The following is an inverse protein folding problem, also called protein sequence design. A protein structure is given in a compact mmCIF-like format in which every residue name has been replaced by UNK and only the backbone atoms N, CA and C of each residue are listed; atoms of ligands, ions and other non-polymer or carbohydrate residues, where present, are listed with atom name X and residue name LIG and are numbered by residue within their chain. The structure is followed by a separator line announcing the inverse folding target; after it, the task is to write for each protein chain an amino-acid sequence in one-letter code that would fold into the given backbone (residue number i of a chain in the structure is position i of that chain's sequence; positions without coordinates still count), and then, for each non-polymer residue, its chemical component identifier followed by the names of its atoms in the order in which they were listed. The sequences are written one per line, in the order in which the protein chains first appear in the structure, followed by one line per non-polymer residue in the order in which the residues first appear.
data_IF_776239218206
#
_entry.id   IF_776239218206
#
_cell.length_a   1.000
_cell.length_b   1.000
_cell.length_c   1.000
_cell.angle_alpha   90.00
_cell.angle_beta   90.00
_cell.angle_gamma   90.00
#
_symmetry.space_group_name_H-M   'P 1'
#
loop_
_entity.id
_entity.type
_entity.pdbx_description
1 polymer ?
#
# COMPACT_ATOMS: atom_id res chain seq x y z
N UNK A 1 44.99 28.52 4.38
CA UNK A 1 43.72 28.44 3.20
C UNK A 1 43.68 27.40 2.20
N UNK A 2 43.04 26.41 2.76
CA UNK A 2 42.73 25.75 1.97
C UNK A 2 41.97 25.61 0.38
N UNK A 3 42.13 25.47 -0.58
CA UNK A 3 40.94 25.85 -1.66
C UNK A 3 39.53 24.73 -1.34
N UNK A 4 38.36 25.89 -1.93
CA UNK A 4 37.43 25.03 -1.32
C UNK A 4 36.58 23.96 -2.36
N UNK A 5 37.23 24.04 -3.49
CA UNK A 5 37.31 23.13 -5.11
C UNK A 5 37.82 21.75 -4.13
N UNK A 6 39.09 21.64 -3.86
CA UNK A 6 39.44 19.99 -3.64
C UNK A 6 38.43 19.12 -2.43
N UNK A 7 38.12 20.22 -1.78
CA UNK A 7 37.02 19.13 -0.74
C UNK A 7 35.29 18.62 -1.19
N UNK A 8 35.21 19.60 -2.43
CA UNK A 8 33.78 19.04 -3.17
C UNK A 8 34.16 18.04 -4.10
N UNK A 9 35.42 17.60 -4.46
CA UNK A 9 36.13 16.18 -5.72
C UNK A 9 36.20 15.42 -4.39
N UNK A 10 36.72 15.49 -3.39
CA UNK A 10 36.53 14.38 -2.47
C UNK A 10 35.74 14.20 -1.69
N UNK A 11 34.62 14.93 -1.59
CA UNK A 11 32.97 14.68 -1.05
C UNK A 11 32.53 13.83 -2.47
N UNK A 12 32.84 14.14 -3.47
CA UNK A 12 32.15 13.25 -4.56
C UNK A 12 32.54 12.03 -4.54
N UNK A 13 34.12 11.66 -4.35
CA UNK A 13 34.67 10.54 -4.68
C UNK A 13 34.15 9.31 -3.48
N UNK A 14 33.67 9.73 -2.57
CA UNK A 14 33.22 8.99 -0.99
C UNK A 14 32.10 8.75 -1.24
N UNK A 15 30.83 9.99 -1.97
CA UNK A 15 30.01 8.95 -2.27
C UNK A 15 29.55 8.03 -3.18
N UNK A 16 30.47 8.23 -4.52
CA UNK A 16 30.44 7.28 -5.63
C UNK A 16 30.74 6.00 -5.28
N UNK A 17 31.84 6.18 -4.12
CA UNK A 17 32.43 5.02 -3.94
C UNK A 17 31.42 4.15 -2.76
N UNK A 18 30.74 4.75 -1.91
CA UNK A 18 29.63 4.67 -1.29
C UNK A 18 28.50 4.01 -2.03
N UNK A 19 28.28 4.04 -3.07
CA UNK A 19 26.99 3.69 -3.87
C UNK A 19 28.07 2.77 -4.48
N UNK A 20 28.91 2.27 -5.31
CA UNK A 20 29.39 1.52 -5.57
C UNK A 20 29.56 -0.16 -5.03
N UNK A 21 29.83 0.65 -3.41
CA UNK A 21 30.00 -0.61 -2.19
C UNK A 21 28.27 -1.61 -1.95
N UNK A 22 27.22 -0.16 -1.79
CA UNK A 22 26.26 -0.71 -1.96
C UNK A 22 25.84 -1.18 -3.03
N UNK A 23 25.75 -1.35 -4.21
CA UNK A 23 25.83 -2.16 -5.25
C UNK A 23 26.09 -3.32 -5.64
N UNK A 24 27.36 -3.63 -4.76
CA UNK A 24 28.01 -4.60 -4.94
C UNK A 24 27.13 -5.77 -3.76
N UNK A 25 27.22 -5.21 -2.40
CA UNK A 25 26.31 -5.71 -1.58
C UNK A 25 24.87 -6.29 -1.93
N UNK A 26 24.25 -5.50 -2.83
CA UNK A 26 22.80 -6.02 -2.98
C UNK A 26 22.73 -7.09 -4.17
N UNK A 27 24.04 -6.86 -4.97
CA UNK A 27 24.05 -7.99 -6.10
C UNK A 27 24.96 -9.32 -5.25
N UNK A 28 25.51 -8.95 -4.60
CA UNK A 28 25.83 -10.67 -3.27
C UNK A 28 24.42 -10.81 -2.83
N UNK A 29 23.57 -10.33 -1.76
CA UNK A 29 22.59 -10.37 -1.19
C UNK A 29 21.76 -11.22 -1.99
N UNK A 30 21.36 -10.14 -3.54
CA UNK A 30 20.27 -11.39 -3.97
C UNK A 30 20.89 -12.82 -4.83
N UNK A 31 22.47 -12.87 -5.06
CA UNK A 31 23.13 -13.80 -5.52
C UNK A 31 22.83 -14.88 -4.22
N UNK A 32 22.60 -14.76 -3.42
CA UNK A 32 22.79 -15.51 -1.81
C UNK A 32 21.18 -16.13 -2.02
N UNK A 33 20.56 -15.36 -1.99
CA UNK A 33 19.11 -15.39 -2.03
C UNK A 33 18.58 -15.92 -3.16
N UNK A 34 18.97 -15.95 -3.69
CA UNK A 34 18.29 -16.79 -5.37
C UNK A 34 18.79 -18.30 -5.30
N UNK A 35 20.23 -18.37 -4.37
CA UNK A 35 20.56 -19.68 -3.71
C UNK A 35 19.89 -20.29 -2.69
N UNK A 36 18.87 -19.87 -2.20
CA UNK A 36 18.23 -20.93 -1.19
C UNK A 36 19.29 -20.37 0.19
N UNK A 37 19.90 -19.57 0.41
CA UNK A 37 20.43 -19.48 1.53
C UNK A 37 19.31 -18.17 2.77
N UNK A 38 19.57 -18.41 3.49
CA UNK A 38 18.35 -17.51 4.74
C UNK A 38 19.05 -15.80 4.64
N UNK A 39 17.85 -15.16 4.44
CA UNK A 39 18.76 -13.69 4.37
C UNK A 39 18.42 -13.92 5.86
N UNK A 40 19.42 -12.79 6.56
CA UNK A 40 19.40 -11.87 7.40
C UNK A 40 18.15 -10.57 7.30
N UNK A 41 16.94 -11.02 7.98
CA UNK A 41 16.40 -9.52 7.89
C UNK A 41 16.91 -9.36 9.41
N UNK A 42 17.55 -7.96 9.29
CA UNK A 42 17.81 -6.55 10.19
C UNK A 42 16.60 -6.44 11.01
N UNK A 43 16.07 -6.92 12.15
CA UNK A 43 14.70 -6.65 12.26
C UNK A 43 15.03 -5.21 13.24
N UNK A 44 14.53 -4.25 12.01
CA UNK A 44 14.04 -3.03 12.07
C UNK A 44 12.58 -3.42 13.35
N UNK A 45 13.02 -3.45 14.60
CA UNK A 45 11.95 -3.75 15.44
C UNK A 45 11.14 -2.04 15.86
N UNK A 46 10.61 -1.06 15.07
CA UNK A 46 10.03 -0.37 15.66
C UNK A 46 8.42 -0.37 14.88
N UNK A 47 7.91 -0.63 15.78
CA UNK A 47 6.27 -0.73 16.12
C UNK A 47 5.46 -0.10 14.66
N UNK A 48 6.29 1.17 14.08
CA UNK A 48 6.17 2.29 13.28
C UNK A 48 6.12 1.99 11.91
N UNK A 49 6.93 0.77 12.29
CA UNK A 49 7.61 0.24 10.19
C UNK A 49 6.45 -0.05 9.89
N UNK A 50 4.94 -0.49 10.24
CA UNK A 50 3.91 -1.49 10.05
C UNK A 50 2.77 0.32 9.13
N UNK A 51 2.44 1.13 10.30
CA UNK A 51 1.89 2.23 9.89
C UNK A 51 2.96 2.57 8.21
N UNK A 52 4.09 2.52 8.23
CA UNK A 52 4.56 2.89 6.88
C UNK A 52 4.51 2.63 6.03
N UNK A 53 4.21 1.44 5.51
CA UNK A 53 4.11 0.54 4.89
C UNK A 53 2.48 0.32 4.40
N UNK A 54 1.91 0.41 5.15
CA UNK A 54 0.25 0.74 5.40
C UNK A 54 0.05 1.93 4.55
N UNK A 55 1.05 2.68 4.35
CA UNK A 55 0.33 4.52 4.04
C UNK A 55 -0.27 5.02 2.83
N UNK A 56 -0.75 3.73 2.00
CA UNK A 56 -1.31 3.77 0.72
C UNK A 56 -2.73 3.27 0.90
N UNK A 57 -2.91 2.30 2.26
CA UNK A 57 -4.33 1.64 2.71
C UNK A 57 -4.76 2.85 3.71
N UNK A 58 -3.90 3.60 4.21
CA UNK A 58 -4.25 4.84 5.34
C UNK A 58 -4.67 6.01 4.39
N UNK A 59 -3.86 6.13 3.00
CA UNK A 59 -5.10 7.55 2.40
C UNK A 59 -6.38 7.16 1.86
N UNK A 60 -6.24 5.44 1.36
CA UNK A 60 -7.60 5.32 0.60
C UNK A 60 -8.75 5.33 2.16
N UNK A 61 -8.67 4.67 3.23
CA UNK A 61 -9.30 4.52 4.70
C UNK A 61 -9.78 5.81 5.22
N UNK A 62 -8.95 6.97 4.95
CA UNK A 62 -8.71 8.48 4.99
C UNK A 62 -10.26 8.97 4.19
N UNK A 63 -9.26 8.80 3.31
CA UNK A 63 -10.99 9.20 1.75
C UNK A 63 -12.28 8.64 1.91
N UNK A 64 -12.26 7.21 2.67
CA UNK A 64 -13.40 7.13 2.77
C UNK A 64 -13.94 6.98 3.81
N UNK A 65 -12.94 7.50 5.29
CA UNK A 65 -13.59 8.18 6.30
C UNK A 65 -14.64 9.33 6.02
N UNK A 66 -13.70 10.15 4.77
CA UNK A 66 -14.24 11.69 4.57
C UNK A 66 -15.31 11.45 4.02
N UNK A 67 -15.90 10.63 3.00
CA UNK A 67 -17.21 10.53 2.64
C UNK A 67 -18.19 10.50 3.63
N UNK A 68 -18.03 10.12 4.77
CA UNK A 68 -19.09 10.46 5.95
C UNK A 68 -19.28 11.99 6.23
N UNK A 69 -18.71 12.92 5.53
CA UNK A 69 -19.00 14.25 5.89
C UNK A 69 -20.29 14.73 4.51
N UNK A 70 -20.30 13.94 3.59
CA UNK A 70 -21.54 14.13 2.51
C UNK A 70 -22.58 13.77 2.82
N UNK A 71 -23.56 14.52 2.57
CA UNK A 71 -25.13 14.54 2.83
C UNK A 71 -25.64 14.63 1.57
N UNK A 72 -25.61 13.28 0.76
CA UNK A 72 -26.62 12.80 -0.46
C UNK A 72 -28.22 12.87 -0.47
N UNK A 73 -28.75 13.36 0.79
CA UNK A 73 -30.39 13.04 1.18
C UNK A 73 -30.28 14.38 1.49
N UNK A 74 -29.96 15.42 2.00
CA UNK A 74 -30.56 16.47 2.27
C UNK A 74 -29.99 17.96 1.56
N UNK A 75 -28.41 17.31 1.06
CA UNK A 75 -27.95 18.76 0.25
C UNK A 75 -27.70 18.52 -1.22
N UNK A 76 -27.73 20.05 -1.80
CA UNK A 76 -27.31 19.80 -3.20
C UNK A 76 -25.71 19.27 -3.88
N UNK A 77 -25.84 18.60 -4.96
CA UNK A 77 -24.72 17.92 -5.48
C UNK A 77 -23.68 18.61 -5.34
N UNK A 78 -23.63 20.23 -5.73
CA UNK A 78 -22.28 21.46 -5.03
C UNK A 78 -21.95 20.95 -3.92
N UNK A 79 -23.12 21.60 -3.07
CA UNK A 79 -22.46 21.45 -1.63
C UNK A 79 -21.80 19.82 -1.00
N UNK A 80 -22.09 18.88 -1.37
CA UNK A 80 -21.27 17.85 -1.46
C UNK A 80 -19.96 17.48 -2.23
N UNK A 81 -19.86 18.13 -3.54
CA UNK A 81 -18.86 18.48 -4.15
C UNK A 81 -17.76 19.39 -3.70
N UNK A 82 -18.23 20.21 -3.16
CA UNK A 82 -17.75 21.48 -2.07
C UNK A 82 -16.98 20.57 -0.32
N UNK A 83 -17.70 20.02 0.45
CA UNK A 83 -17.55 19.08 1.20
C UNK A 83 -16.38 17.87 0.67
N UNK A 84 -16.56 17.11 -0.42
CA UNK A 84 -15.43 16.64 -0.98
C UNK A 84 -14.36 17.11 -1.59
N UNK A 85 -14.02 18.45 -2.11
CA UNK A 85 -12.56 19.56 -2.43
C UNK A 85 -12.20 19.55 -0.99
N UNK A 86 -12.94 20.18 0.05
CA UNK A 86 -12.37 20.24 1.50
C UNK A 86 -11.97 18.96 2.00
N UNK A 87 -12.27 17.68 2.15
CA UNK A 87 -11.81 16.73 2.73
C UNK A 87 -10.64 16.06 1.98
N UNK A 88 -10.50 16.16 0.62
CA UNK A 88 -9.54 15.97 0.36
C UNK A 88 -8.30 16.99 0.00
N UNK A 89 -8.65 18.57 0.04
CA UNK A 89 -7.45 19.51 0.52
C UNK A 89 -7.18 19.26 1.97
N UNK A 90 -7.90 19.25 2.75
CA UNK A 90 -7.34 18.76 4.59
C UNK A 90 -5.88 17.80 4.08
N UNK A 91 -6.38 16.73 3.63
CA UNK A 91 -5.79 15.71 3.51
C UNK A 91 -4.15 16.13 2.58
N UNK A 92 -4.61 17.12 2.01
CA UNK A 92 -3.14 17.51 1.26
C UNK A 92 -2.52 18.41 1.95
N UNK A 93 -3.56 18.90 2.78
CA UNK A 93 -2.43 20.17 3.88
C UNK A 93 -1.61 19.27 5.00
N UNK A 94 -2.03 18.09 5.73
CA UNK A 94 -1.75 17.17 6.67
C UNK A 94 -0.52 16.85 5.73
N UNK A 95 -0.66 16.21 4.36
CA UNK A 95 0.51 15.29 3.90
C UNK A 95 1.73 16.22 3.89
N UNK A 96 1.71 17.36 2.97
CA UNK A 96 2.30 18.36 2.93
C UNK A 96 3.17 18.82 4.14
N UNK A 97 2.16 19.13 4.64
CA UNK A 97 2.91 19.47 6.50
C UNK A 97 3.67 18.46 6.99
N UNK A 98 2.99 17.31 6.79
CA UNK A 98 4.04 15.95 7.53
C UNK A 98 5.49 15.88 6.64
N UNK A 99 5.52 16.11 5.61
CA UNK A 99 6.64 16.10 4.89
C UNK A 99 7.52 17.22 4.93
N UNK A 100 7.29 18.39 4.73
CA UNK A 100 7.78 20.09 4.97
C UNK A 100 8.59 19.67 6.10
N UNK A 101 7.56 18.93 7.14
CA UNK A 101 8.17 19.27 9.04
C UNK A 101 9.21 18.74 9.40
N UNK A 102 8.90 17.41 7.79
CA UNK A 102 10.11 16.12 8.05
C UNK A 102 11.53 16.64 7.37
N UNK A 103 11.32 17.85 6.60
CA UNK A 103 12.34 18.20 5.74
C UNK A 103 12.83 17.59 4.43
N UNK A 104 11.69 17.07 4.15
CA UNK A 104 10.93 15.99 2.76
C UNK A 104 10.56 17.06 1.62
N UNK A 105 11.05 16.72 0.67
CA UNK A 105 9.91 17.28 -0.48
C UNK A 105 8.87 16.90 -0.24
N UNK A 106 7.68 18.37 -0.76
CA UNK A 106 6.01 18.30 -0.16
C UNK A 106 5.18 16.88 -0.41
N UNK A 107 5.61 16.58 -2.04
CA UNK A 107 4.75 15.53 -2.62
C UNK A 107 5.34 13.70 -2.25
N UNK A 108 6.51 13.82 -1.75
CA UNK A 108 7.12 12.59 -1.52
C UNK A 108 6.39 11.40 -1.10
N UNK A 109 6.70 10.55 -0.90
CA UNK A 109 5.49 9.42 0.05
C UNK A 109 6.33 9.75 1.33
N UNK A 110 5.55 9.60 2.26
CA UNK A 110 5.58 9.75 3.70
C UNK A 110 6.63 8.69 4.04
N UNK A 111 7.96 8.65 4.54
CA UNK A 111 8.67 7.58 4.87
C UNK A 111 8.28 6.79 6.38
N UNK A 112 7.80 7.60 7.05
CA UNK A 112 7.50 7.35 8.58
C UNK A 112 5.99 7.95 8.64
N UNK A 113 5.45 6.82 9.45
CA UNK A 113 4.00 7.43 9.79
C UNK A 113 4.02 7.38 11.42
N UNK A 114 4.12 7.92 11.95
CA UNK A 114 4.53 8.46 14.01
C UNK A 114 3.05 8.29 14.39
N UNK A 115 2.75 8.47 15.99
CA UNK A 115 1.61 8.35 16.82
C UNK A 115 0.72 9.79 16.36
N UNK A 116 1.48 10.61 16.26
CA UNK A 116 0.76 11.90 16.25
C UNK A 116 0.45 12.05 14.35
N UNK A 117 0.98 11.68 13.85
CA UNK A 117 -0.03 11.31 11.74
C UNK A 117 -1.13 9.96 12.05
N UNK A 118 -1.09 9.05 13.12
CA UNK A 118 -2.09 8.54 13.14
C UNK A 118 -3.35 8.54 13.92
N UNK A 119 -3.11 9.79 14.87
CA UNK A 119 -4.10 10.51 15.63
C UNK A 119 -5.33 11.59 14.84
N UNK A 120 -3.68 11.95 14.16
CA UNK A 120 -4.02 13.01 12.96
C UNK A 120 -5.26 12.13 11.99
N UNK A 121 -5.09 11.28 11.43
CA UNK A 121 -5.47 10.12 10.69
C UNK A 121 -6.93 9.85 11.21
N UNK A 122 -7.05 9.85 12.42
CA UNK A 122 -8.58 9.60 13.22
C UNK A 122 -8.94 10.75 13.18
N UNK A 123 -8.48 12.02 13.73
CA UNK A 123 -9.14 13.33 14.08
C UNK A 123 -9.38 14.27 13.33
N UNK A 124 -8.63 14.44 11.85
CA UNK A 124 -8.99 14.83 10.68
C UNK A 124 -9.91 14.59 9.94
N UNK A 125 -10.25 13.39 9.48
CA UNK A 125 -11.49 13.19 8.87
C UNK A 125 -12.74 13.69 9.49
N UNK A 126 -12.85 13.89 11.09
CA UNK A 126 -14.07 14.09 11.61
C UNK A 126 -14.31 15.53 11.56
N UNK A 127 -13.45 16.74 11.35
CA UNK A 127 -13.05 17.45 11.20
C UNK A 127 -13.98 18.51 10.36
N UNK A 128 -14.32 17.78 8.94
CA UNK A 128 -15.74 18.61 8.01
C UNK A 128 -16.98 18.49 8.58
N UNK A 129 -16.87 16.69 9.06
CA UNK A 129 -18.30 16.75 9.87
C UNK A 129 -18.82 17.43 10.97
N UNK A 130 -17.84 18.17 11.72
CA UNK A 130 -17.95 18.69 12.67
C UNK A 130 -17.88 20.28 12.49
N UNK A 131 -17.47 21.06 11.62
CA UNK A 131 -17.82 22.57 11.19
C UNK A 131 -19.16 22.21 10.51
N UNK A 132 -19.66 21.49 10.08
CA UNK A 132 -20.82 21.07 8.97
C UNK A 132 -22.13 20.90 10.12
N UNK A 133 -21.96 20.68 11.56
CA UNK A 133 -22.68 20.43 12.54
C UNK A 133 -23.34 19.05 13.03
N UNK A 134 -22.86 18.21 12.23
CA UNK A 134 -22.94 16.75 12.20
C UNK A 134 -22.41 15.97 13.28
N UNK A 135 -22.88 16.19 14.08
CA UNK A 135 -22.24 15.72 15.25
C UNK A 135 -22.00 13.92 15.52
N UNK A 136 -23.49 13.44 15.13
CA UNK A 136 -23.55 11.91 14.70
C UNK A 136 -22.47 11.58 13.99
N UNK A 137 -22.27 12.42 12.63
CA UNK A 137 -21.36 11.72 11.71
C UNK A 137 -20.01 11.60 12.61
N UNK A 138 -19.83 12.87 13.35
CA UNK A 138 -18.50 13.01 13.80
C UNK A 138 -18.25 11.91 14.55
N UNK A 139 -18.91 10.95 15.06
CA UNK A 139 -18.86 10.41 16.15
C UNK A 139 -18.70 8.83 15.18
N UNK A 140 -18.95 8.54 14.57
CA UNK A 140 -19.14 7.32 13.60
C UNK A 140 -17.99 7.46 13.07
N UNK A 141 -17.20 8.75 12.85
CA UNK A 141 -16.26 8.71 12.01
C UNK A 141 -14.66 8.26 12.79
N UNK A 142 -14.93 8.81 14.14
CA UNK A 142 -13.96 8.60 15.16
C UNK A 142 -13.79 6.94 15.06
N UNK A 143 -15.16 6.20 15.17
CA UNK A 143 -15.27 4.74 15.77
C UNK A 143 -14.68 4.15 14.25
N UNK A 144 -15.16 4.77 13.30
CA UNK A 144 -14.56 3.83 11.99
C UNK A 144 -13.35 3.90 11.81
N UNK A 145 -12.53 5.24 12.17
CA UNK A 145 -11.63 5.54 12.25
C UNK A 145 -10.59 4.10 12.78
N UNK A 146 -10.75 4.44 14.14
CA UNK A 146 -10.06 3.11 15.52
C UNK A 146 -10.46 1.61 14.73
N UNK A 147 -11.72 1.59 13.89
CA UNK A 147 -11.57 0.11 13.31
C UNK A 147 -10.77 0.01 12.16
N UNK A 148 -11.02 0.72 11.53
CA UNK A 148 -9.79 0.99 10.12
C UNK A 148 -8.60 0.43 10.77
N UNK A 149 -8.03 1.49 11.51
CA UNK A 149 -6.85 1.35 12.40
C UNK A 149 -6.55 -0.02 12.68
N UNK A 150 -7.39 -0.74 13.32
CA UNK A 150 -7.54 -2.40 13.96
C UNK A 150 -7.37 -3.02 12.68
N UNK A 151 -8.11 -2.95 11.44
CA UNK A 151 -7.97 -3.67 9.97
C UNK A 151 -6.61 -3.56 9.67
N UNK A 152 -5.96 -2.36 9.43
CA UNK A 152 -4.86 -2.26 8.76
C UNK A 152 -3.74 -2.93 9.46
N UNK A 153 -4.10 -2.58 10.75
CA UNK A 153 -3.00 -3.01 11.29
C UNK A 153 -2.53 -4.36 11.77
N UNK A 154 -4.26 -5.62 11.45
CA UNK A 154 -3.79 -6.96 11.14
C UNK A 154 -3.96 -6.99 9.94
N UNK A 155 -4.12 -6.53 9.35
CA UNK A 155 -3.83 -6.85 7.19
C UNK A 155 -2.14 -6.43 7.04
N UNK A 156 -1.60 -5.49 7.45
CA UNK A 156 -0.27 -5.18 7.57
C UNK A 156 0.60 -6.29 8.46
N UNK A 157 0.51 -6.72 9.59
CA UNK A 157 0.84 -7.56 10.72
C UNK A 157 1.38 -8.89 10.21
N UNK A 158 0.23 -9.22 9.44
CA UNK A 158 -0.36 -10.37 9.26
C UNK A 158 0.09 -10.63 8.15
N UNK A 159 0.67 -9.70 7.15
CA UNK A 159 1.18 -9.91 5.67
C UNK A 159 0.23 -10.29 4.89
N UNK A 160 -0.89 -9.83 5.24
CA UNK A 160 -2.30 -10.64 4.52
C UNK A 160 -2.36 -10.15 2.77
N UNK A 161 -2.00 -9.56 2.37
CA UNK A 161 -1.96 -8.81 1.34
C UNK A 161 -0.52 -9.57 0.24
N UNK A 162 0.66 -10.15 1.08
CA UNK A 162 1.56 -10.84 0.30
C UNK A 162 1.29 -12.28 0.11
N UNK A 163 0.30 -12.86 1.69
CA UNK A 163 0.42 -14.18 1.04
C UNK A 163 -0.66 -14.39 0.05
N UNK A 164 -1.94 -13.84 0.02
CA UNK A 164 -2.95 -13.62 -1.08
C UNK A 164 -2.46 -13.33 -2.26
N UNK A 165 -1.36 -12.58 -2.45
CA UNK A 165 -0.82 -12.40 -3.74
C UNK A 165 0.06 -13.58 -4.41
N UNK A 166 0.51 -14.27 -3.47
CA UNK A 166 1.78 -15.38 -3.59
C UNK A 166 0.48 -16.41 -3.61
N UNK A 167 -0.42 -16.99 -3.18
CA UNK A 167 -1.26 -18.03 -2.99
C UNK A 167 -2.26 -17.87 -4.12
N UNK A 168 -2.61 -16.81 -4.56
CA UNK A 168 -3.68 -16.25 -5.95
C UNK A 168 -2.54 -16.46 -7.28
N UNK A 169 -1.78 -16.20 -7.49
CA UNK A 169 -0.34 -16.78 -8.57
C UNK A 169 0.21 -17.95 -8.33
N UNK A 170 -0.14 -18.76 -7.24
CA UNK A 170 -0.14 -20.10 -6.97
C UNK A 170 -1.04 -21.21 -7.89
N UNK A 171 -2.53 -20.37 -7.56
CA UNK A 171 -3.88 -20.88 -7.86
C UNK A 171 -3.86 -20.86 -9.37
N UNK A 172 -3.45 -19.85 -10.09
CA UNK A 172 -3.76 -19.55 -11.33
C UNK A 172 -2.19 -20.22 -12.09
N UNK A 173 -1.40 -20.47 -11.61
CA UNK A 173 -0.73 -21.70 -12.22
C UNK A 173 -1.24 -23.09 -12.30
N UNK A 174 -1.68 -23.25 -11.19
CA UNK A 174 -2.35 -24.50 -11.25
C UNK A 174 -3.74 -24.37 -12.25
N UNK A 175 -4.34 -23.66 -12.70
CA UNK A 175 -5.33 -23.43 -13.77
C UNK A 175 -4.95 -23.85 -14.78
N UNK A 176 -3.40 -23.37 -15.08
CA UNK A 176 -3.09 -23.31 -16.48
C UNK A 176 -2.97 -24.97 -17.06
N UNK A 177 -2.35 -25.77 -15.45
CA UNK A 177 -1.83 -27.28 -15.57
C UNK A 177 -3.36 -27.97 -16.08
N UNK A 178 -4.23 -27.60 -15.42
CA UNK A 178 -5.44 -28.58 -15.45
C UNK A 178 -6.09 -28.36 -16.76
N UNK A 179 -6.08 -27.50 -17.42
CA UNK A 179 -6.34 -26.33 -19.13
C UNK A 179 -6.13 -27.45 -20.19
N UNK A 180 -4.15 -27.28 -19.68
CA UNK A 180 -3.58 -28.41 -20.56
C UNK A 180 -3.77 -29.88 -20.73
N UNK A 181 -4.08 -30.44 -19.32
CA UNK A 181 -4.94 -31.69 -19.15
C UNK A 181 -6.39 -31.83 -19.90
N UNK A 182 -7.24 -30.95 -19.90
CA UNK A 182 -8.09 -30.73 -20.57
C UNK A 182 -8.15 -30.85 -21.83
N UNK A 183 -7.32 -29.69 -22.30
CA UNK A 183 -6.49 -29.27 -23.76
C UNK A 183 -6.06 -31.09 -24.29
N UNK A 184 -5.41 -31.54 -23.85
CA UNK A 184 -4.82 -33.13 -24.29
C UNK A 184 -5.71 -33.87 -24.26
N UNK A 185 -6.93 -34.00 -23.37
CA UNK A 185 -8.18 -35.22 -23.34
C UNK A 185 -8.71 -34.99 -24.38
N UNK A 186 -9.31 -33.76 -24.50
CA UNK A 186 -10.52 -33.27 -26.17
C UNK A 186 -10.13 -34.07 -26.92
N UNK A 187 -9.02 -34.71 -27.36
CA UNK A 187 -9.14 -35.63 -29.03
C UNK A 187 -9.51 -37.00 -28.57
N UNK A 188 -9.02 -37.56 -27.30
CA UNK A 188 -9.55 -39.00 -26.93
C UNK A 188 -11.12 -38.95 -26.42
N UNK A 189 -11.41 -37.68 -26.35
CA UNK A 189 -13.02 -37.82 -25.49
C UNK A 189 -13.73 -37.98 -26.82
N UNK A 190 -13.26 -37.34 -28.16
CA UNK A 190 -13.99 -36.84 -29.36
C UNK A 190 -14.03 -38.27 -29.66
N UNK A 191 -12.58 -39.36 -29.57
CA UNK A 191 -12.30 -40.67 -30.44
C UNK A 191 -13.32 -41.08 -29.49
N UNK A 192 -13.61 -41.45 -28.66
CA UNK A 192 -14.37 -42.38 -27.23
C UNK A 192 -15.71 -41.80 -27.84
N UNK A 193 -16.59 -40.68 -28.46
CA UNK A 193 -17.64 -40.30 -28.65
C UNK A 193 -18.09 -40.72 -29.37
N UNK A 194 -17.17 -40.69 -30.79
CA UNK A 194 -17.26 -41.13 -32.06
C UNK A 194 -17.50 -42.68 -32.22
N UNK A 195 -16.82 -43.55 -31.32
CA UNK A 195 -16.43 -44.89 -31.60
C UNK A 195 -18.17 -45.08 -30.34
N UNK A 196 -18.48 -44.73 -29.23
CA UNK A 196 -20.01 -44.81 -28.53
C UNK A 196 -21.40 -44.85 -29.63
N UNK A 197 -21.29 -43.92 -30.50
CA UNK A 197 -21.88 -43.27 -31.52
C UNK A 197 -21.88 -44.63 -32.87
N UNK A 198 -20.94 -45.20 -33.34
CA UNK A 198 -20.36 -46.38 -34.10
C UNK A 198 -21.32 -47.66 -33.63
N UNK A 199 -21.19 -47.61 -32.35
CA UNK A 199 -21.28 -49.14 -31.73
C UNK A 199 -22.83 -49.21 -31.28
N UNK A 200 -23.41 -48.13 -31.15
CA UNK A 200 -25.25 -47.49 -30.85
C UNK A 200 -26.33 -47.62 -31.32
N UNK A 201 -25.85 -47.62 -33.22
CA UNK A 201 -26.60 -47.71 -33.75
C UNK A 201 -26.41 -49.01 -34.80
#
# INVERSE_FOLDING_TARGET
MREPAADHAERRRNVTADHDIEAALDAAERWFVGRGLPHFVERSDTVWAIWSRAVPLLVLAYLLLGLNALDLSNWSWQRNVLAAMFVVAVLAVVWISSNVLRGFPALQRPQSIGPVELGLLIVVPAIPSAILGQWGDVVQTLIEGVGVLIVVWAITSYGVVPLLGWASHQTLSQVTVFLNVIARALPLLLLFQTFLFINAE
#
